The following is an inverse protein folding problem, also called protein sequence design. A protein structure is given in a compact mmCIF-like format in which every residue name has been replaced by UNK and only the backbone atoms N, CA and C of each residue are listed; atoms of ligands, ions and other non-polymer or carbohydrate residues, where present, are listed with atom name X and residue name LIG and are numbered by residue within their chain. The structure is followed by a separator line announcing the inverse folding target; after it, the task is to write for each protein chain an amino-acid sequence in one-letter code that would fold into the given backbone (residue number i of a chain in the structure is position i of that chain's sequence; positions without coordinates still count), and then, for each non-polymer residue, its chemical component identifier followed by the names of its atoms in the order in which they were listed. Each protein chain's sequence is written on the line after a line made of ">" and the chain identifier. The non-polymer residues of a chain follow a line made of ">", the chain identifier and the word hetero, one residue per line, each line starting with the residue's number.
data_IF_993567403820
#
_entry.id   IF_993567403820
#
_cell.length_a   1.000
_cell.length_b   1.000
_cell.length_c   1.000
_cell.angle_alpha   90.00
_cell.angle_beta   90.00
_cell.angle_gamma   90.00
#
_symmetry.space_group_name_H-M   'P 1'
#
loop_
_entity.id
_entity.type
_entity.pdbx_description
1 polymer ?
#
# COMPACT_ATOMS: atom_id res chain seq x y z
N UNK A 1 -7.11 0.15 -15.14
CA UNK A 1 -5.73 -0.17 -13.72
C UNK A 1 -6.82 -1.46 -13.08
N UNK A 2 -6.48 -2.81 -13.28
CA UNK A 2 -7.65 -3.94 -12.68
C UNK A 2 -6.99 -4.20 -11.60
N UNK A 3 -8.46 -4.17 -10.42
CA UNK A 3 -8.73 -4.59 -9.51
C UNK A 3 -8.98 -6.06 -9.22
N UNK A 4 -7.61 -7.06 -9.09
CA UNK A 4 -7.53 -8.58 -8.63
C UNK A 4 -8.36 -8.45 -7.48
N UNK A 5 -9.49 -9.59 -7.18
CA UNK A 5 -9.75 -10.20 -6.28
C UNK A 5 -9.18 -11.74 -5.86
N UNK A 6 -8.71 -11.97 -4.65
CA UNK A 6 -8.34 -12.69 -4.43
C UNK A 6 -9.59 -14.38 -4.24
N UNK A 7 -9.06 -15.39 -3.90
CA UNK A 7 -10.06 -16.82 -4.12
C UNK A 7 -10.82 -16.66 -2.58
N UNK A 8 -10.70 -15.37 -1.60
CA UNK A 8 -12.03 -14.71 -0.77
C UNK A 8 -13.03 -13.99 -0.56
N UNK A 9 -12.29 -13.49 -2.04
CA UNK A 9 -13.62 -12.30 -2.84
C UNK A 9 -13.29 -10.99 -1.91
N UNK A 10 -11.90 -10.55 -1.72
CA UNK A 10 -11.15 -9.64 -0.78
C UNK A 10 -10.41 -8.76 -1.95
N UNK A 11 -10.88 -7.66 -2.16
CA UNK A 11 -9.80 -6.51 -3.13
C UNK A 11 -9.04 -6.35 -2.96
N UNK A 12 -7.64 -6.68 -3.76
CA UNK A 12 -5.92 -6.46 -3.70
C UNK A 12 -5.52 -5.11 -4.86
N UNK A 13 -4.40 -4.17 -3.92
CA UNK A 13 -4.24 -3.34 -4.55
C UNK A 13 -2.74 -3.71 -4.84
N UNK A 14 -2.42 -3.26 -5.77
CA UNK A 14 -1.20 -3.33 -6.29
C UNK A 14 -0.36 -1.85 -5.89
N UNK A 15 0.73 -2.26 -6.26
CA UNK A 15 1.79 -0.66 -5.77
C UNK A 15 1.88 0.53 -6.12
N UNK A 16 1.28 0.62 -7.36
CA UNK A 16 1.08 1.63 -7.94
C UNK A 16 -0.29 2.25 -7.93
N UNK A 17 -1.44 1.79 -7.21
CA UNK A 17 -3.05 1.64 -6.96
C UNK A 17 -2.79 2.58 -5.76
N UNK A 18 -1.85 1.66 -4.83
CA UNK A 18 -1.28 2.70 -3.41
C UNK A 18 -0.39 3.89 -3.64
N UNK A 19 0.42 4.10 -4.22
CA UNK A 19 0.87 4.87 -4.53
C UNK A 19 0.24 5.94 -5.04
N UNK A 20 -0.92 5.90 -5.74
CA UNK A 20 -1.97 6.56 -6.75
C UNK A 20 -2.86 7.24 -4.83
N UNK A 21 -3.81 6.24 -4.02
CA UNK A 21 -3.92 6.53 -3.07
C UNK A 21 -3.40 7.43 -2.01
N UNK A 22 -1.93 7.32 -1.61
CA UNK A 22 -1.06 7.85 -0.89
C UNK A 22 -0.76 9.06 -1.55
N UNK A 23 -1.10 9.29 -2.84
CA UNK A 23 -0.14 10.80 -3.58
C UNK A 23 1.10 11.04 -3.17
N UNK A 24 1.74 9.93 -3.65
CA UNK A 24 3.45 9.23 -3.37
C UNK A 24 3.96 8.86 -4.59
N UNK A 25 4.95 9.01 -4.67
CA UNK A 25 5.55 7.77 -5.42
C UNK A 25 5.75 6.64 -4.85
N UNK A 26 5.64 5.69 -6.61
CA UNK A 26 5.89 4.54 -6.32
C UNK A 26 7.55 4.21 -5.36
N UNK A 27 8.53 4.67 -5.46
CA UNK A 27 9.36 4.05 -4.97
C UNK A 27 9.37 4.56 -3.50
N UNK A 28 8.10 5.43 -3.04
CA UNK A 28 8.11 6.08 -2.10
C UNK A 28 6.93 4.80 -1.11
N UNK A 29 5.98 4.26 -2.13
CA UNK A 29 5.37 3.65 -1.25
C UNK A 29 5.59 1.79 -0.78
N UNK A 30 6.75 1.81 -2.24
CA UNK A 30 7.31 0.47 -1.69
C UNK A 30 8.54 0.17 -0.68
N UNK A 31 8.74 1.71 -0.64
CA UNK A 31 9.62 1.72 0.63
C UNK A 31 9.10 1.97 2.23
N UNK A 32 7.71 2.37 2.18
CA UNK A 32 7.21 2.00 3.04
C UNK A 32 6.42 0.81 3.23
N UNK A 33 6.35 0.30 2.67
CA UNK A 33 5.45 -1.40 2.45
C UNK A 33 6.55 -1.93 2.90
N UNK A 34 8.00 -1.97 2.17
CA UNK A 34 8.95 -3.21 3.14
C UNK A 34 9.38 -2.41 4.27
N UNK A 35 8.87 -1.07 5.08
CA UNK A 35 9.29 -0.98 6.35
C UNK A 35 8.13 -1.51 7.07
N UNK A 36 6.93 -1.69 6.26
CA UNK A 36 5.85 -1.94 7.78
C UNK A 36 5.55 -3.67 7.44
N UNK A 37 6.88 -4.28 6.89
CA UNK A 37 7.05 -6.03 6.86
C UNK A 37 5.47 -6.28 6.38
N UNK A 38 4.76 -5.75 5.71
CA UNK A 38 3.44 -6.21 5.15
C UNK A 38 3.90 -7.33 3.79
N UNK A 39 3.46 -8.44 4.23
CA UNK A 39 3.10 -9.55 3.09
C UNK A 39 2.79 -9.27 1.77
N UNK A 40 2.91 -9.50 1.07
CA UNK A 40 2.18 -8.97 -0.50
C UNK A 40 1.19 -10.61 -0.19
N UNK A 41 0.17 -10.35 -0.73
CA UNK A 41 -0.90 -11.82 -0.78
C UNK A 41 -0.63 -12.22 -1.99
N UNK A 42 -0.36 -11.61 -3.19
CA UNK A 42 -0.47 -12.55 -4.62
C UNK A 42 0.82 -11.50 -5.21
N UNK A 43 1.34 -12.38 -5.85
CA UNK A 43 2.25 -11.90 -7.00
C UNK A 43 1.16 -12.45 -8.42
N UNK A 44 1.07 -11.43 -9.40
CA UNK A 44 0.30 -11.98 -10.51
C UNK A 44 1.00 -11.26 -11.81
N UNK A 45 1.29 -11.44 -12.97
CA UNK A 45 2.03 -10.99 -13.79
C UNK A 45 3.14 -9.67 -14.20
N UNK A 46 4.23 -10.14 -12.96
CA UNK A 46 5.47 -9.64 -12.14
C UNK A 46 4.91 -8.30 -11.38
N UNK A 47 3.95 -8.16 -10.56
CA UNK A 47 3.30 -7.55 -9.99
C UNK A 47 2.93 -7.65 -8.71
N UNK A 48 3.26 -7.13 -7.42
CA UNK A 48 2.67 -7.36 -6.08
C UNK A 48 1.37 -6.68 -5.69
N UNK A 49 0.46 -7.74 -5.30
CA UNK A 49 -0.61 -7.17 -4.97
C UNK A 49 -0.90 -7.12 -3.21
N UNK A 50 -1.33 -6.42 -2.70
CA UNK A 50 -1.20 -6.31 -0.87
C UNK A 50 -2.90 -6.10 -1.08
N UNK A 51 -3.49 -6.95 0.40
CA UNK A 51 -4.79 -6.55 0.89
C UNK A 51 -4.83 -5.11 1.10
N UNK A 52 -6.22 -4.61 1.51
CA UNK A 52 -7.06 -3.36 1.91
C UNK A 52 -6.41 -3.23 3.46
N UNK A 53 -5.54 -4.37 3.98
CA UNK A 53 -5.19 -3.88 5.31
C UNK A 53 -3.98 -3.31 5.45
N UNK A 54 -3.61 -3.81 4.74
CA UNK A 54 -2.21 -3.18 4.50
C UNK A 54 -2.23 -1.68 3.29
N UNK A 55 -3.39 -1.58 2.45
CA UNK A 55 -3.49 -0.06 2.38
C UNK A 55 -3.91 0.74 3.52
N UNK A 56 -4.54 0.48 4.71
CA UNK A 56 -4.74 1.03 5.36
C UNK A 56 -3.40 1.28 6.67
N UNK A 57 -2.76 0.25 6.94
CA UNK A 57 -1.78 0.66 7.83
C UNK A 57 -0.36 1.51 6.88
N UNK A 58 -0.97 1.64 5.42
CA UNK A 58 0.29 2.41 5.16
C UNK A 58 -0.23 4.26 4.97
N UNK A 59 -1.41 4.23 4.80
CA UNK A 59 -2.23 5.57 5.58
C UNK A 59 -2.22 5.77 6.66
N UNK A 60 -2.03 4.97 7.79
CA UNK A 60 -1.79 5.16 9.02
C UNK A 60 -0.69 6.09 9.38
N UNK A 61 0.33 5.03 8.55
CA UNK A 61 2.03 5.67 8.81
C UNK A 61 2.08 7.07 7.94
N UNK A 62 1.80 7.02 7.03
CA UNK A 62 1.74 8.58 6.44
C UNK A 62 1.14 9.45 7.17
N UNK A 63 0.28 9.26 7.84
CA UNK A 63 -0.47 10.52 8.53
C UNK A 63 0.09 10.92 9.89
N UNK A 64 0.82 9.55 10.47
CA UNK A 64 1.31 9.66 11.59
C UNK A 64 2.69 10.67 11.16
N UNK A 65 3.10 10.46 10.21
CA UNK A 65 4.27 11.28 9.61
C UNK A 65 4.03 12.58 9.18
N UNK A 66 2.79 12.78 8.78
CA UNK A 66 2.51 14.17 8.45
C UNK A 66 1.89 15.37 9.65
N UNK A 67 1.34 14.30 10.98
CA UNK A 67 1.35 15.39 11.59
C UNK A 67 2.81 15.23 12.86
N UNK A 68 3.78 14.50 12.56
CA UNK A 68 4.70 14.92 13.65
C UNK A 68 5.59 15.83 13.21
N UNK A 69 5.07 15.85 11.44
CA UNK A 69 6.39 17.14 10.11
C UNK A 69 5.12 18.84 10.87
N UNK A 70 4.13 18.32 11.08
CA UNK A 70 3.51 19.80 11.40
C UNK A 70 3.11 20.07 13.07
N UNK A 71 3.61 19.12 13.77
CA UNK A 71 3.54 18.92 15.03
C UNK A 71 5.23 20.56 15.22
N UNK A 72 4.93 21.30 15.84
CA UNK A 72 6.00 22.10 16.76
C UNK A 72 6.84 21.13 17.84
#
# INVERSE_FOLDING_TARGET
>A
MIDIINGKGEILYCVEKIAGILKVSYSTTRRLLLKLECKEEVKYNNKFFYSQETLFKAMEMKLKNELRNDGL
#
